data_IF_850086332395
#
_entry.id   IF_850086332395
#
_cell.length_a   1.000
_cell.length_b   1.000
_cell.length_c   1.000
_cell.angle_alpha   90.00
_cell.angle_beta   90.00
_cell.angle_gamma   90.00
#
_symmetry.space_group_name_H-M   'P 1'
#
loop_
_entity.id
_entity.type
_entity.pdbx_description
1 polymer ?
#
# COMPACT_ATOMS: atom_id res chain seq x y z
N UNK A 1 1.92 29.88 -53.80
CA UNK A 1 2.07 29.72 -52.32
C UNK A 1 1.34 28.87 -51.56
N UNK A 2 0.17 28.89 -51.81
CA UNK A 2 -0.83 27.94 -50.80
C UNK A 2 -0.78 26.55 -50.86
N UNK A 3 -0.03 26.12 -52.28
CA UNK A 3 0.31 24.41 -52.34
C UNK A 3 1.07 24.07 -51.34
N UNK A 4 2.26 24.97 -51.38
CA UNK A 4 3.97 24.98 -50.43
C UNK A 4 3.19 24.85 -49.09
N UNK A 5 2.17 25.33 -48.40
CA UNK A 5 2.18 26.08 -47.29
C UNK A 5 1.50 24.76 -46.44
N UNK A 6 0.14 23.75 -47.77
CA UNK A 6 -0.75 22.77 -47.50
C UNK A 6 0.21 21.48 -47.44
N UNK A 7 1.24 21.47 -48.45
CA UNK A 7 2.17 20.40 -48.30
C UNK A 7 3.33 20.57 -46.85
N UNK A 8 3.73 21.66 -46.63
CA UNK A 8 4.27 21.78 -45.06
C UNK A 8 3.75 21.52 -44.23
N UNK A 9 2.40 21.89 -43.62
CA UNK A 9 1.31 21.39 -42.97
C UNK A 9 1.21 20.14 -42.99
N UNK A 10 1.02 18.97 -43.78
CA UNK A 10 1.23 17.86 -43.90
C UNK A 10 2.04 17.09 -43.82
N UNK A 11 3.03 17.54 -43.95
CA UNK A 11 4.65 16.65 -43.57
C UNK A 11 4.62 17.05 -41.81
N UNK A 12 4.30 18.43 -41.44
CA UNK A 12 4.51 18.33 -40.06
C UNK A 12 3.51 17.83 -39.50
N UNK A 13 2.02 17.77 -39.37
CA UNK A 13 1.29 16.70 -38.46
C UNK A 13 1.97 15.32 -39.02
N UNK A 14 2.12 14.41 -40.46
CA UNK A 14 2.91 13.08 -40.04
C UNK A 14 3.87 13.37 -39.61
N UNK A 15 4.63 13.85 -39.21
CA UNK A 15 6.01 13.74 -38.00
C UNK A 15 5.10 13.87 -36.80
N UNK A 16 4.32 15.18 -36.64
CA UNK A 16 4.08 14.79 -35.38
C UNK A 16 2.95 13.57 -34.95
N UNK A 17 2.28 12.69 -36.35
CA UNK A 17 1.85 11.48 -35.75
C UNK A 17 2.66 10.31 -35.84
N UNK A 18 3.83 10.56 -36.82
CA UNK A 18 4.92 9.38 -36.15
C UNK A 18 5.42 9.31 -34.59
N UNK A 19 6.16 10.87 -34.28
CA UNK A 19 6.30 10.65 -32.98
C UNK A 19 5.69 10.62 -31.88
N UNK A 20 4.29 10.52 -31.91
CA UNK A 20 2.92 10.00 -30.90
C UNK A 20 3.07 8.94 -31.30
N UNK A 21 2.83 8.49 -32.40
CA UNK A 21 2.63 6.65 -32.64
C UNK A 21 3.76 5.76 -31.77
N UNK A 22 5.44 6.38 -32.25
CA UNK A 22 6.52 5.79 -31.34
C UNK A 22 6.30 6.09 -30.13
N UNK A 23 6.24 7.15 -29.85
CA UNK A 23 5.86 7.55 -28.18
C UNK A 23 4.99 6.61 -27.30
N UNK A 24 3.67 6.16 -28.41
CA UNK A 24 2.71 5.40 -27.43
C UNK A 24 3.22 3.69 -27.89
N UNK A 25 3.90 3.61 -28.69
CA UNK A 25 4.33 2.12 -29.26
C UNK A 25 5.86 1.62 -27.99
N UNK A 26 6.52 2.97 -27.92
CA UNK A 26 7.19 2.72 -26.48
C UNK A 26 6.63 2.74 -24.78
N UNK A 27 5.60 3.52 -24.80
CA UNK A 27 5.55 3.47 -23.65
C UNK A 27 4.34 2.04 -23.08
N UNK A 28 3.42 1.75 -24.41
CA UNK A 28 2.77 0.18 -24.33
C UNK A 28 3.45 -0.81 -24.10
N UNK A 29 4.36 -0.90 -25.33
CA UNK A 29 4.71 -2.28 -25.52
C UNK A 29 6.18 -2.11 -25.35
N UNK A 30 7.26 -1.47 -26.16
CA UNK A 30 8.94 -1.42 -26.14
C UNK A 30 9.16 -1.53 -24.66
N UNK A 31 9.09 -0.33 -23.96
CA UNK A 31 9.26 -0.13 -22.16
C UNK A 31 8.91 -1.17 -21.24
N UNK A 32 7.42 -1.49 -21.47
CA UNK A 32 7.00 -2.53 -20.25
C UNK A 32 7.84 -3.78 -20.73
N UNK A 33 8.17 -4.56 -21.66
CA UNK A 33 8.69 -5.82 -22.43
C UNK A 33 10.40 -5.78 -21.83
N UNK A 34 11.12 -4.21 -21.48
CA UNK A 34 12.39 -3.75 -21.84
C UNK A 34 12.47 -3.95 -19.83
N UNK A 35 12.26 -3.64 -19.86
CA UNK A 35 11.61 -3.60 -17.88
C UNK A 35 11.06 -5.27 -17.55
N UNK A 36 10.56 -5.65 -17.98
CA UNK A 36 10.26 -7.38 -17.51
C UNK A 36 11.40 -7.68 -17.55
N UNK A 37 12.04 -7.69 -19.04
CA UNK A 37 13.15 -8.22 -18.75
C UNK A 37 14.58 -8.29 -18.28
N UNK A 38 14.46 -6.89 -17.28
CA UNK A 38 15.48 -6.04 -16.54
C UNK A 38 15.24 -6.99 -15.19
N UNK A 39 13.90 -7.30 -15.05
CA UNK A 39 13.29 -7.56 -13.17
C UNK A 39 13.91 -8.99 -13.41
N UNK A 40 13.43 -9.84 -14.48
CA UNK A 40 13.44 -11.43 -14.43
C UNK A 40 14.80 -11.72 -14.73
N UNK A 41 15.77 -10.80 -15.20
CA UNK A 41 17.02 -11.19 -15.64
C UNK A 41 17.33 -11.03 -13.92
N UNK A 42 17.03 -10.88 -13.08
CA UNK A 42 17.49 -10.32 -11.71
C UNK A 42 16.76 -12.11 -10.83
N UNK A 43 16.13 -12.51 -11.64
CA UNK A 43 15.36 -13.43 -10.39
C UNK A 43 14.03 -13.55 -10.34
N UNK A 44 13.58 -11.75 -10.21
CA UNK A 44 11.95 -11.68 -10.02
C UNK A 44 11.19 -12.77 -10.95
N UNK A 45 10.13 -13.07 -9.99
CA UNK A 45 8.99 -13.61 -10.87
C UNK A 45 7.92 -13.08 -11.05
N UNK A 46 6.65 -13.22 -12.13
CA UNK A 46 6.03 -12.49 -12.02
C UNK A 46 5.33 -12.53 -13.21
N UNK A 47 3.89 -12.31 -13.52
CA UNK A 47 3.29 -12.50 -14.81
C UNK A 47 3.47 -11.78 -15.89
N UNK A 48 3.44 -12.41 -16.95
CA UNK A 48 4.13 -11.43 -18.17
C UNK A 48 3.06 -10.40 -18.58
N UNK A 49 3.74 -9.13 -19.24
CA UNK A 49 3.07 -8.35 -19.63
C UNK A 49 1.63 -7.95 -20.55
N UNK A 50 0.83 -8.20 -19.98
CA UNK A 50 -0.45 -7.62 -21.28
C UNK A 50 -0.63 -6.81 -21.84
N UNK A 51 -0.82 -6.51 -22.72
CA UNK A 51 -1.01 -4.85 -23.41
C UNK A 51 -2.36 -4.16 -22.77
N UNK A 52 -1.89 -2.88 -22.21
CA UNK A 52 -2.25 -1.57 -22.00
C UNK A 52 -2.84 -1.67 -20.16
N UNK A 53 -3.29 -2.89 -20.15
CA UNK A 53 -3.32 -2.95 -18.58
C UNK A 53 -3.17 -3.96 -17.84
N UNK A 54 -2.05 -4.45 -18.50
CA UNK A 54 -1.30 -5.67 -17.40
C UNK A 54 -2.62 -6.43 -16.61
N UNK A 55 -2.31 -6.56 -15.56
CA UNK A 55 -3.03 -7.10 -14.51
C UNK A 55 -4.32 -6.41 -13.48
N UNK A 56 -4.16 -5.08 -14.32
CA UNK A 56 -5.53 -4.63 -13.62
C UNK A 56 -7.22 -5.06 -13.73
N UNK A 57 -7.34 -5.77 -15.10
CA UNK A 57 -8.44 -6.58 -15.50
C UNK A 57 -8.78 -7.78 -14.75
N UNK A 58 -7.54 -8.48 -14.04
CA UNK A 58 -7.81 -9.71 -13.44
C UNK A 58 -7.67 -9.64 -11.79
N UNK A 59 -7.04 -8.67 -11.18
CA UNK A 59 -7.61 -7.70 -10.13
C UNK A 59 -9.03 -6.95 -9.63
N UNK A 60 -9.63 -6.59 -11.00
CA UNK A 60 -10.63 -6.39 -10.82
C UNK A 60 -11.51 -7.18 -10.83
N UNK A 61 -12.03 -8.48 -11.46
CA UNK A 61 -12.71 -9.43 -11.57
C UNK A 61 -12.56 -10.02 -10.57
N UNK A 62 -10.91 -10.44 -10.11
CA UNK A 62 -11.07 -11.15 -8.74
C UNK A 62 -11.74 -10.22 -7.30
N UNK A 63 -11.37 -8.76 -7.35
CA UNK A 63 -11.92 -8.11 -6.34
C UNK A 63 -13.27 -7.74 -6.59
N UNK A 64 -14.04 -7.82 -7.59
CA UNK A 64 -15.21 -8.02 -7.75
C UNK A 64 -15.98 -9.44 -7.37
N UNK A 65 -14.97 -10.73 -7.38
CA UNK A 65 -15.37 -12.07 -7.03
C UNK A 65 -15.42 -12.25 -5.91
N UNK A 66 -14.71 -11.67 -5.14
CA UNK A 66 -14.35 -12.22 -3.65
C UNK A 66 -15.11 -10.60 -2.64
N UNK A 67 -15.46 -9.40 -3.34
CA UNK A 67 -16.03 -8.62 -3.02
C UNK A 67 -17.59 -9.20 -2.63
N UNK A 68 -18.27 -9.85 -3.21
CA UNK A 68 -19.39 -11.25 -3.62
C UNK A 68 -19.86 -11.76 -2.32
N UNK A 69 -19.01 -12.29 -1.63
CA UNK A 69 -19.13 -13.32 -0.29
C UNK A 69 -18.60 -12.82 0.74
N UNK A 70 -19.04 -12.88 1.72
CA UNK A 70 -18.35 -12.51 3.22
C UNK A 70 -17.75 -14.29 3.31
N UNK A 71 -16.70 -13.36 4.63
CA UNK A 71 -15.51 -14.76 5.15
C UNK A 71 -15.99 -15.04 6.62
N UNK A 72 -15.60 -15.92 7.54
CA UNK A 72 -15.33 -16.02 8.68
C UNK A 72 -14.62 -15.49 9.32
N UNK A 73 -14.68 -14.93 10.84
CA UNK A 73 -13.87 -13.94 11.87
C UNK A 73 -12.73 -14.98 11.30
N UNK A 74 -12.57 -16.09 11.44
CA UNK A 74 -11.24 -16.75 11.53
C UNK A 74 -10.21 -17.27 10.34
N UNK A 75 -10.99 -17.00 9.10
CA UNK A 75 -10.91 -16.83 8.10
C UNK A 75 -9.47 -16.09 7.51
N UNK A 76 -8.62 -16.44 6.89
CA UNK A 76 -7.31 -15.48 6.40
C UNK A 76 -8.06 -14.52 5.59
N UNK A 77 -7.52 -13.20 6.44
CA UNK A 77 -8.47 -11.91 5.42
C UNK A 77 -7.61 -11.53 4.02
N UNK A 78 -6.41 -12.02 3.90
CA UNK A 78 -5.21 -12.10 3.20
C UNK A 78 -5.69 -11.78 1.44
N UNK A 79 -6.72 -13.09 1.04
CA UNK A 79 -7.51 -13.22 -0.17
C UNK A 79 -8.46 -12.39 -0.61
N UNK A 80 -8.98 -11.90 0.46
CA UNK A 80 -10.11 -11.46 0.29
C UNK A 80 -9.79 -9.77 0.37
N UNK A 81 -9.05 -9.12 0.90
CA UNK A 81 -8.48 -7.91 0.98
C UNK A 81 -7.08 -7.06 -0.18
N UNK A 82 -6.67 -8.23 -0.40
CA UNK A 82 -4.86 -7.83 -1.51
C UNK A 82 -5.69 -9.23 -2.44
N UNK A 83 -6.42 -9.73 -2.97
CA UNK A 83 -6.39 -11.10 -3.89
C UNK A 83 -5.29 -11.08 -4.78
N UNK A 84 -5.16 -9.81 -5.90
CA UNK A 84 -3.60 -10.18 -6.77
C UNK A 84 -2.34 -10.30 -6.01
N UNK A 85 -2.43 -9.57 -4.53
CA UNK A 85 -1.05 -9.52 -4.17
C UNK A 85 -0.93 -10.86 -3.64
N UNK A 86 -1.65 -11.40 -2.88
CA UNK A 86 -1.76 -13.11 -2.24
C UNK A 86 -1.84 -13.64 -3.29
N UNK A 87 -2.62 -14.09 -4.81
CA UNK A 87 -2.23 -15.04 -5.61
C UNK A 87 -1.08 -14.86 -6.29
N UNK A 88 -0.26 -13.85 -6.58
CA UNK A 88 0.78 -13.31 -7.04
C UNK A 88 2.04 -14.30 -6.26
N UNK A 89 2.13 -13.56 -4.53
CA UNK A 89 3.18 -14.12 -3.85
C UNK A 89 2.80 -15.53 -3.61
N UNK A 90 1.40 -16.65 -4.12
CA UNK A 90 1.56 -18.27 -3.57
C UNK A 90 2.21 -18.15 -5.13
N UNK A 91 1.89 -18.05 -6.29
CA UNK A 91 2.50 -18.77 -7.72
C UNK A 91 3.94 -18.18 -7.39
N UNK A 92 4.33 -17.09 -7.05
CA UNK A 92 5.80 -16.62 -7.80
C UNK A 92 6.49 -16.46 -6.79
N UNK A 93 5.95 -16.15 -5.34
CA UNK A 93 7.05 -16.16 -3.95
C UNK A 93 6.43 -15.04 -3.63
N UNK A 94 7.15 -14.90 -2.44
CA UNK A 94 6.97 -12.89 -1.65
C UNK A 94 7.56 -11.93 -2.14
N UNK A 95 8.66 -11.80 -3.19
CA UNK A 95 9.43 -10.79 -3.93
C UNK A 95 9.29 -11.27 -5.61
N UNK A 96 7.93 -10.97 -5.96
CA UNK A 96 7.35 -11.15 -6.86
C UNK A 96 6.63 -9.77 -7.24
N UNK A 97 6.74 -9.60 -8.81
CA UNK A 97 6.18 -8.47 -9.73
C UNK A 97 4.68 -8.58 -10.75
N UNK A 98 4.14 -7.95 -10.13
CA UNK A 98 2.56 -7.70 -11.18
C UNK A 98 2.36 -6.28 -11.84
N UNK A 99 1.65 -6.25 -12.88
CA UNK A 99 1.65 -5.04 -13.42
C UNK A 99 0.42 -4.05 -13.47
N UNK A 100 0.85 -2.84 -12.83
CA UNK A 100 -0.15 -2.09 -12.93
C UNK A 100 -0.42 -0.63 -14.18
N UNK A 101 -1.10 -1.72 -15.14
CA UNK A 101 -1.14 -0.80 -16.54
C UNK A 101 0.50 -1.18 -17.44
N UNK A 102 0.65 0.03 -17.88
CA UNK A 102 2.65 -0.63 -18.26
C UNK A 102 3.38 -0.35 -17.12
N UNK A 103 3.54 0.00 -15.93
CA UNK A 103 4.22 0.17 -15.09
C UNK A 103 4.11 -1.31 -14.12
N UNK A 104 5.56 -2.19 -14.02
CA UNK A 104 5.42 -3.21 -13.33
C UNK A 104 5.36 -2.29 -11.82
N UNK A 105 4.79 -3.53 -10.84
CA UNK A 105 5.31 -3.47 -9.41
C UNK A 105 5.79 -4.38 -9.10
N UNK A 106 6.98 -4.13 -8.17
CA UNK A 106 7.74 -4.94 -7.56
C UNK A 106 7.48 -5.08 -6.08
N UNK A 107 7.09 -6.10 -5.41
CA UNK A 107 6.82 -6.22 -4.09
C UNK A 107 7.98 -6.86 -3.22
N UNK A 108 8.27 -5.53 -1.90
CA UNK A 108 9.33 -5.74 -1.65
C UNK A 108 9.00 -6.38 0.25
N UNK A 109 9.59 -7.50 0.37
CA UNK A 109 9.15 -8.59 1.55
C UNK A 109 10.17 -8.12 2.68
N UNK A 110 11.26 -8.16 2.51
CA UNK A 110 12.30 -7.61 3.29
C UNK A 110 12.39 -6.43 4.29
N UNK A 111 12.57 -6.59 5.58
CA UNK A 111 12.05 -5.86 6.60
C UNK A 111 13.25 -4.57 6.22
N UNK A 112 14.16 -4.99 5.77
CA UNK A 112 15.96 -3.68 5.81
C UNK A 112 15.91 -3.67 4.42
N UNK A 113 14.92 -3.99 3.42
CA UNK A 113 14.92 -3.37 2.13
C UNK A 113 13.50 -2.19 2.40
N UNK A 114 12.75 -2.71 3.26
CA UNK A 114 11.88 -2.33 3.66
C UNK A 114 12.03 -0.76 4.57
N UNK A 115 12.94 -0.64 5.51
CA UNK A 115 13.45 0.31 6.30
C UNK A 115 14.38 1.12 5.11
N UNK A 116 15.02 1.02 4.19
CA UNK A 116 15.72 1.45 3.38
C UNK A 116 14.77 2.33 2.41
N UNK A 117 13.77 1.82 1.45
CA UNK A 117 12.72 2.83 1.02
C UNK A 117 11.89 3.51 1.57
N UNK A 118 11.65 3.14 2.86
CA UNK A 118 10.94 4.20 3.95
C UNK A 118 12.10 5.13 4.18
N UNK A 119 13.00 5.07 4.36
CA UNK A 119 14.44 5.80 4.70
C UNK A 119 14.47 7.08 3.98
N UNK A 120 14.96 6.78 2.72
CA UNK A 120 15.05 7.28 1.11
C UNK A 120 14.29 7.75 0.51
N UNK A 121 13.74 8.63 0.73
CA UNK A 121 12.13 9.06 0.91
C UNK A 121 12.40 10.06 -0.47
N UNK A 122 13.60 10.27 -0.88
CA UNK A 122 14.20 11.31 -2.06
C UNK A 122 14.30 10.60 -3.12
N UNK A 123 14.37 9.11 -3.19
CA UNK A 123 15.14 8.09 -4.39
C UNK A 123 13.24 7.60 -4.44
N UNK A 124 12.69 7.38 -3.73
CA UNK A 124 11.13 6.61 -3.02
C UNK A 124 10.19 7.96 -3.43
N UNK A 125 9.62 8.34 -4.01
CA UNK A 125 8.91 9.44 -4.52
C UNK A 125 7.36 8.69 -4.23
N UNK A 126 5.91 9.17 -3.92
CA UNK A 126 4.95 9.28 -4.07
C UNK A 126 4.68 9.32 -5.57
N UNK A 127 3.88 7.95 -6.45
CA UNK A 127 3.52 7.89 -7.58
C UNK A 127 2.98 9.01 -8.08
N UNK A 128 2.82 9.96 -8.73
CA UNK A 128 2.28 11.20 -9.64
C UNK A 128 0.53 11.13 -9.83
N UNK A 129 0.07 11.72 -8.65
CA UNK A 129 -1.46 11.85 -8.81
C UNK A 129 -1.84 12.57 -10.13
N UNK A 130 -2.91 12.05 -10.62
CA UNK A 130 -3.68 12.63 -11.56
C UNK A 130 -4.02 14.10 -11.46
N UNK A 131 -4.08 15.21 -12.26
CA UNK A 131 -4.54 16.85 -12.02
C UNK A 131 -5.41 17.05 -11.19
N UNK A 132 -6.55 16.38 -11.48
CA UNK A 132 -7.94 16.46 -10.68
C UNK A 132 -7.81 16.13 -9.65
N UNK A 133 -7.17 14.86 -9.34
CA UNK A 133 -7.26 14.50 -7.51
C UNK A 133 -6.00 15.40 -6.52
N UNK A 134 -5.07 15.73 -7.63
CA UNK A 134 -4.13 16.49 -7.05
C UNK A 134 -4.48 18.37 -6.71
N UNK A 135 -5.97 18.85 -7.66
CA UNK A 135 -6.61 20.01 -7.29
C UNK A 135 -7.43 19.43 -6.04
N UNK A 136 -8.02 18.27 -5.61
CA UNK A 136 -9.26 17.87 -4.74
C UNK A 136 -8.18 17.79 -3.39
N UNK A 137 -7.34 17.12 -3.30
CA UNK A 137 -6.70 16.26 -2.44
C UNK A 137 -4.90 17.10 -2.48
N UNK A 138 -4.93 18.38 -2.36
CA UNK A 138 -3.61 19.20 -2.34
C UNK A 138 -3.49 18.89 -0.85
N UNK A 139 -2.43 18.50 -0.18
CA UNK A 139 -1.90 18.23 1.05
C UNK A 139 -0.51 17.58 1.44
N UNK A 140 -0.41 17.61 2.84
CA UNK A 140 1.14 16.30 3.25
C UNK A 140 1.00 15.32 2.82
N UNK A 141 -0.94 14.65 2.08
CA UNK A 141 -0.72 12.97 1.68
C UNK A 141 0.17 13.18 0.44
N UNK A 142 0.34 14.14 0.04
CA UNK A 142 0.44 14.57 -2.17
C UNK A 142 1.60 15.16 -1.97
N UNK A 143 2.67 15.92 -1.23
CA UNK A 143 3.62 16.44 -1.25
C UNK A 143 5.19 16.03 -0.39
N UNK A 144 6.14 15.78 -1.35
CA UNK A 144 7.19 15.30 -1.24
C UNK A 144 8.21 16.09 -0.95
N UNK A 145 8.51 17.26 -0.75
CA UNK A 145 9.46 18.12 -1.15
C UNK A 145 9.73 18.86 0.83
N UNK A 146 10.60 20.21 0.41
CA UNK A 146 11.13 20.75 1.65
C UNK A 146 9.75 21.34 2.14
N UNK A 147 8.83 21.64 1.68
CA UNK A 147 7.26 21.89 2.21
C UNK A 147 6.93 20.61 2.78
N UNK A 148 6.71 19.71 3.03
CA UNK A 148 6.13 18.50 3.79
C UNK A 148 7.66 18.67 4.79
N UNK A 149 8.43 18.81 4.99
CA UNK A 149 9.19 18.81 6.23
C UNK A 149 9.19 20.26 6.80
N UNK A 150 8.82 21.54 6.35
CA UNK A 150 9.00 22.52 7.32
C UNK A 150 6.77 22.79 7.37
N UNK A 151 5.89 22.04 7.41
CA UNK A 151 5.06 21.72 7.55
C UNK A 151 4.95 20.51 9.33
N UNK A 152 5.65 19.92 8.93
CA UNK A 152 5.88 18.65 9.96
C UNK A 152 6.86 19.35 11.41
N UNK A 153 7.41 20.19 11.09
CA UNK A 153 8.49 20.58 12.29
C UNK A 153 7.31 20.89 13.64
N UNK A 154 6.13 21.90 12.73
CA UNK A 154 5.15 22.75 13.64
C UNK A 154 4.23 22.08 14.35
N UNK A 155 3.82 20.74 14.02
CA UNK A 155 2.93 20.15 14.37
C UNK A 155 3.36 18.66 15.57
N UNK A 156 4.65 18.63 15.77
CA UNK A 156 5.07 17.50 16.34
C UNK A 156 4.84 17.23 17.95
N UNK A 157 5.15 18.23 18.61
CA UNK A 157 5.03 18.46 20.18
C UNK A 157 4.07 18.18 20.72
N UNK A 158 2.31 18.12 20.23
CA UNK A 158 1.25 17.76 20.66
C UNK A 158 0.97 16.92 21.32
N UNK A 159 1.40 15.38 21.34
CA UNK A 159 0.84 14.06 21.28
C UNK A 159 1.63 13.31 22.02
N UNK A 160 1.89 12.93 23.02
CA UNK A 160 2.57 12.12 23.81
C UNK A 160 1.68 11.47 25.08
N UNK A 161 1.14 9.88 24.86
CA UNK A 161 0.71 9.11 26.55
C UNK A 161 1.19 8.07 25.98
N UNK A 162 1.99 7.14 26.52
CA UNK A 162 2.43 5.96 26.58
C UNK A 162 2.15 5.02 28.45
N UNK A 163 1.67 4.09 28.21
CA UNK A 163 1.42 3.10 29.43
C UNK A 163 -0.04 2.94 29.75
N UNK A 164 -0.69 2.10 28.72
CA UNK A 164 -2.06 1.30 29.09
C UNK A 164 -2.24 0.31 28.27
N UNK A 165 -2.67 -0.75 28.54
CA UNK A 165 -3.03 -1.85 28.09
C UNK A 165 -3.53 -2.11 26.41
N UNK A 166 -4.88 -0.81 26.85
CA UNK A 166 -5.19 -0.36 25.41
C UNK A 166 -4.06 -0.72 24.17
N UNK A 167 -2.75 0.26 24.48
CA UNK A 167 -2.09 0.56 23.20
C UNK A 167 -1.95 -0.67 22.83
N UNK A 168 -1.75 -2.30 23.60
CA UNK A 168 -1.26 -3.32 23.10
C UNK A 168 -2.31 -3.54 21.73
N UNK A 169 -3.43 -3.79 22.50
CA UNK A 169 -4.58 -3.70 22.06
C UNK A 169 -4.94 -3.37 20.25
N UNK A 170 -4.79 -2.02 20.66
CA UNK A 170 -4.80 -1.53 19.09
C UNK A 170 -3.69 -1.62 18.17
N UNK A 171 -2.31 -1.64 18.52
CA UNK A 171 -1.18 -2.14 18.13
C UNK A 171 -1.80 -3.81 17.59
N UNK A 172 -2.28 -4.34 17.65
CA UNK A 172 -2.96 -5.98 17.38
C UNK A 172 -3.53 -5.45 16.80
N UNK A 173 -4.79 -4.84 16.88
CA UNK A 173 -5.78 -4.18 15.82
C UNK A 173 -5.36 -4.14 14.61
N UNK A 174 -4.20 -2.76 14.70
CA UNK A 174 -3.21 -2.63 13.45
C UNK A 174 -2.55 -3.18 12.49
N UNK A 175 -2.00 -4.37 13.83
CA UNK A 175 -1.75 -5.64 12.66
C UNK A 175 -1.94 -6.18 12.01
N UNK A 176 -3.76 -6.92 12.69
CA UNK A 176 -4.27 -7.68 11.75
C UNK A 176 -5.42 -6.66 10.83
N UNK A 177 -5.51 -5.59 11.14
CA UNK A 177 -6.71 -4.49 10.13
C UNK A 177 -5.75 -3.04 10.34
N UNK A 178 -4.72 -3.12 9.45
CA UNK A 178 -3.99 -1.74 9.04
C UNK A 178 -5.51 -1.45 8.24
N UNK A 179 -5.49 0.34 8.30
CA UNK A 179 -6.08 1.12 7.62
C UNK A 179 -5.90 0.90 6.00
N UNK A 180 -3.84 1.16 6.15
CA UNK A 180 -3.77 1.36 4.77
C UNK A 180 -2.91 -0.36 4.35
N UNK A 181 -3.40 -0.85 3.43
CA UNK A 181 -2.71 -2.72 3.41
C UNK A 181 -1.86 -2.34 2.95
N UNK A 182 -1.14 -1.53 1.80
CA UNK A 182 0.15 -1.67 1.51
C UNK A 182 0.89 0.18 0.98
N UNK A 183 1.60 0.45 0.78
CA UNK A 183 2.17 1.57 0.47
C UNK A 183 2.89 0.88 -0.84
N UNK A 184 2.63 2.05 -2.09
CA UNK A 184 3.81 2.43 -3.36
C UNK A 184 4.49 3.59 -3.64
N UNK A 185 5.20 3.36 -4.03
CA UNK A 185 6.38 4.41 -4.30
C UNK A 185 6.93 4.27 -5.62
N UNK A 186 7.10 5.34 -6.32
CA UNK A 186 8.05 4.87 -7.80
C UNK A 186 9.01 5.76 -7.73
N UNK A 187 9.68 5.30 -9.03
CA UNK A 187 11.06 5.29 -8.88
C UNK A 187 11.72 6.25 -10.34
N UNK A 188 12.29 7.44 -10.30
CA UNK A 188 11.87 8.10 -11.45
C UNK A 188 13.57 8.28 -11.52
N UNK A 189 14.42 8.01 -11.10
CA UNK A 189 16.34 7.76 -11.71
C UNK A 189 16.27 6.23 -11.55
N UNK A 190 17.58 5.80 -12.27
CA UNK A 190 17.65 4.08 -11.63
C UNK A 190 17.88 3.83 -10.79
N UNK A 191 17.28 3.22 -9.56
CA UNK A 191 17.98 2.97 -8.38
C UNK A 191 18.56 1.52 -8.11
N UNK A 192 19.72 1.28 -7.50
CA UNK A 192 19.79 0.21 -6.61
C UNK A 192 18.98 0.10 -5.23
N UNK A 193 18.46 -1.19 -4.51
CA UNK A 193 17.66 -1.40 -3.47
C UNK A 193 18.20 -3.02 -3.25
N UNK A 194 19.04 -3.60 -2.24
CA UNK A 194 19.74 -4.05 -2.05
C UNK A 194 20.61 -4.77 -2.85
N UNK A 195 20.29 -5.89 -3.55
CA UNK A 195 20.71 -6.55 -4.79
C UNK A 195 20.16 -6.30 -5.88
N UNK A 196 18.95 -6.01 -5.50
CA UNK A 196 18.36 -4.86 -7.24
C UNK A 196 18.60 -4.03 -7.48
N UNK A 197 18.38 -4.04 -9.51
CA UNK A 197 18.76 -2.91 -9.70
C UNK A 197 17.32 -2.34 -10.73
N UNK A 198 16.74 -1.41 -10.12
CA UNK A 198 14.93 -1.15 -10.43
C UNK A 198 15.19 0.55 -11.57
N UNK A 199 14.89 -0.11 -12.53
CA UNK A 199 15.30 0.93 -13.76
C UNK A 199 13.99 2.38 -13.72
N UNK A 200 14.08 3.25 -14.28
CA UNK A 200 13.01 4.62 -13.92
C UNK A 200 11.98 4.23 -14.39
N UNK A 201 10.56 4.10 -14.16
CA UNK A 201 9.28 3.43 -13.98
C UNK A 201 8.67 2.65 -13.48
N UNK A 202 9.53 1.70 -12.54
CA UNK A 202 9.33 0.94 -11.78
C UNK A 202 8.31 1.18 -10.46
N UNK A 203 7.34 0.35 -10.06
CA UNK A 203 6.75 0.76 -8.90
C UNK A 203 7.74 0.03 -7.70
N UNK A 204 7.45 0.70 -6.59
CA UNK A 204 7.71 -0.49 -5.31
C UNK A 204 6.91 -0.80 -4.42
N UNK A 205 6.38 -1.73 -4.28
CA UNK A 205 5.21 -1.93 -3.05
C UNK A 205 5.99 -2.20 -1.95
N UNK A 206 5.07 -2.24 -0.57
CA UNK A 206 5.76 -2.29 0.75
C UNK A 206 4.42 -2.96 0.88
N UNK A 207 4.09 -3.92 0.91
CA UNK A 207 2.81 -4.53 1.63
C UNK A 207 2.44 -4.76 3.01
N UNK A 208 1.83 -3.97 3.70
CA UNK A 208 1.50 -4.05 4.82
C UNK A 208 1.07 -4.86 5.75
N UNK A 209 0.03 -4.71 4.81
CA UNK A 209 -0.89 -6.11 5.37
C UNK A 209 -0.42 -7.25 5.29
N UNK A 210 0.36 -7.96 4.13
CA UNK A 210 1.23 -9.16 3.93
C UNK A 210 2.24 -9.61 5.01
N UNK A 211 3.19 -8.20 5.17
CA UNK A 211 4.65 -8.14 6.32
C UNK A 211 3.38 -8.19 7.85
N UNK A 212 2.28 -8.10 7.99
CA UNK A 212 1.83 -7.91 9.68
C UNK A 212 1.36 -9.23 9.25
N UNK A 213 1.17 -9.84 8.23
CA UNK A 213 0.89 -11.33 8.48
C UNK A 213 1.87 -12.67 8.54
N UNK A 214 2.34 -12.30 7.95
CA UNK A 214 3.59 -13.23 7.83
C UNK A 214 4.18 -14.06 9.09
N UNK A 215 4.39 -15.10 8.70
CA UNK A 215 4.61 -16.75 9.95
C UNK A 215 5.76 -16.37 10.33
N UNK A 216 7.43 -16.09 9.39
CA UNK A 216 8.81 -16.33 9.93
C UNK A 216 8.52 -15.13 10.86
N UNK A 217 8.41 -13.97 10.84
CA UNK A 217 7.80 -12.88 11.11
C UNK A 217 7.26 -12.75 12.95
N UNK A 218 6.17 -13.04 12.85
CA UNK A 218 5.35 -13.17 13.69
C UNK A 218 4.84 -14.43 14.42
N UNK A 219 5.17 -15.74 13.93
CA UNK A 219 5.43 -17.06 14.48
C UNK A 219 3.58 -17.79 14.56
N UNK A 220 3.71 -18.60 14.91
CA UNK A 220 2.16 -19.31 14.40
C UNK A 220 1.45 -18.85 14.46
N UNK A 221 0.76 -17.98 15.98
CA UNK A 221 -0.07 -17.36 16.28
C UNK A 221 -0.35 -16.39 15.56
N UNK A 222 0.09 -16.18 14.44
CA UNK A 222 0.25 -14.61 13.18
C UNK A 222 -1.29 -14.79 13.12
N UNK A 223 -2.50 -14.92 12.94
CA UNK A 223 -3.46 -14.78 12.59
C UNK A 223 -5.08 -15.03 13.95
N UNK A 224 -4.32 -15.40 14.90
CA UNK A 224 -4.84 -14.86 16.31
C UNK A 224 -4.54 -13.50 16.84
N UNK A 225 -5.96 -13.07 17.47
CA UNK A 225 -5.49 -11.73 18.33
C UNK A 225 -4.89 -12.06 19.54
N UNK A 226 -3.70 -11.48 19.77
CA UNK A 226 -2.87 -12.05 20.41
C UNK A 226 -1.79 -10.21 21.33
N UNK A 227 -3.21 -9.55 21.60
CA UNK A 227 -2.46 -8.34 22.41
C UNK A 227 -1.08 -8.45 23.24
N UNK A 228 -0.89 -9.42 24.55
CA UNK A 228 0.32 -9.51 24.92
C UNK A 228 1.53 -9.71 24.36
N UNK A 229 1.39 -10.11 22.78
CA UNK A 229 2.53 -9.85 21.91
C UNK A 229 3.93 -8.61 21.85
N UNK A 230 2.68 -7.52 22.30
CA UNK A 230 3.04 -6.00 22.53
C UNK A 230 3.54 -5.89 24.10
N UNK A 231 3.63 -6.97 24.93
CA UNK A 231 3.44 -6.74 26.11
C UNK A 231 5.02 -5.78 26.63
N UNK A 232 6.22 -5.99 25.85
CA UNK A 232 7.26 -5.95 26.32
C UNK A 232 8.34 -4.60 25.08
N UNK A 233 6.75 -4.03 23.87
CA UNK A 233 6.74 -3.11 23.50
C UNK A 233 7.50 -3.35 22.29
N UNK A 234 6.98 -2.35 21.40
CA UNK A 234 6.81 -2.89 19.82
C UNK A 234 8.46 -3.22 19.52
N UNK A 235 9.42 -3.10 20.39
CA UNK A 235 10.78 -3.54 19.43
C UNK A 235 10.81 -4.48 19.69
N UNK A 236 10.79 -5.23 20.57
CA UNK A 236 10.57 -6.66 21.27
C UNK A 236 9.81 -7.03 20.40
N UNK A 237 8.27 -7.09 19.78
CA UNK A 237 7.97 -7.65 18.97
C UNK A 237 8.25 -8.32 17.84
N UNK A 238 8.81 -7.14 17.15
CA UNK A 238 9.62 -6.93 16.00
C UNK A 238 11.08 -7.23 15.59
N UNK A 239 11.50 -7.62 16.98
CA UNK A 239 12.70 -8.13 16.78
C UNK A 239 13.87 -7.16 15.90
N UNK A 240 13.18 -5.80 16.43
CA UNK A 240 14.15 -4.31 16.29
C UNK A 240 14.10 -4.17 14.70
N UNK A 241 13.14 -5.39 13.41
CA UNK A 241 13.31 -4.81 11.89
C UNK A 241 12.05 -4.02 12.38
N UNK A 242 12.13 -3.66 10.82
CA UNK A 242 10.70 -2.58 10.31
C UNK A 242 9.70 -3.77 9.68
N UNK A 243 9.15 -4.33 10.50
CA UNK A 243 8.28 -5.29 10.36
C UNK A 243 6.50 -4.92 10.55
N UNK A 244 6.64 -3.84 11.45
CA UNK A 244 5.46 -3.21 11.65
C UNK A 244 4.94 -1.74 11.00
N UNK A 245 4.51 -1.47 10.20
CA UNK A 245 4.62 0.18 9.80
C UNK A 245 3.13 0.46 9.25
N UNK A 246 2.14 -0.15 10.38
CA UNK A 246 0.47 0.74 9.98
C UNK A 246 0.55 1.79 9.46
N UNK A 247 1.48 2.82 9.97
CA UNK A 247 1.20 4.90 9.61
C UNK A 247 2.66 5.12 8.93
N UNK A 248 3.21 3.74 8.09
CA UNK A 248 4.47 4.27 7.56
C UNK A 248 5.89 4.14 8.68
N UNK A 249 7.03 4.36 8.26
CA UNK A 249 8.15 4.31 9.09
C UNK A 249 9.00 5.65 8.63
N UNK A 250 9.99 6.19 9.29
CA UNK A 250 11.03 7.20 9.14
C UNK A 250 10.59 8.70 8.82
N UNK A 251 11.42 9.38 7.90
CA UNK A 251 10.78 10.54 7.30
C UNK A 251 9.48 10.78 7.26
N UNK A 252 8.76 9.78 6.68
CA UNK A 252 7.44 9.86 6.16
C UNK A 252 6.27 9.24 6.88
N UNK A 253 6.68 9.02 8.39
CA UNK A 253 5.75 8.15 9.05
C UNK A 253 4.65 9.38 9.66
N UNK A 254 3.32 9.00 9.51
CA UNK A 254 2.01 9.32 9.49
C UNK A 254 2.43 10.52 10.68
N UNK A 255 2.22 11.50 9.99
CA UNK A 255 1.93 12.97 11.31
C UNK A 255 0.92 12.87 12.71
N UNK A 256 -0.12 12.53 12.22
CA UNK A 256 -0.85 12.00 13.29
C UNK A 256 -1.44 10.88 13.84
N UNK A 257 -0.22 10.01 13.76
CA UNK A 257 0.07 8.63 14.39
C UNK A 257 0.16 8.92 15.81
N UNK A 258 0.19 9.88 16.51
CA UNK A 258 -0.03 9.78 18.33
C UNK A 258 -1.31 10.65 18.38
N UNK A 259 -1.62 11.29 17.56
CA UNK A 259 -2.55 11.95 17.66
C UNK A 259 -4.37 10.50 17.52
N UNK A 260 -4.28 9.75 16.74
CA UNK A 260 -5.32 8.51 15.94
C UNK A 260 -4.96 8.11 17.32
N UNK A 261 -3.81 7.71 17.94
CA UNK A 261 -3.91 6.34 18.82
C UNK A 261 -4.36 6.89 20.29
N UNK A 262 -4.30 8.26 20.45
CA UNK A 262 -4.62 9.12 21.89
C UNK A 262 -6.39 9.10 21.33
N UNK A 263 -6.86 9.81 20.06
CA UNK A 263 -8.49 9.48 19.75
C UNK A 263 -8.83 8.30 20.11
N UNK A 264 -8.15 7.27 19.63
CA UNK A 264 -8.85 5.49 20.05
C UNK A 264 -8.54 5.17 21.26
N UNK A 265 -7.40 5.35 22.07
CA UNK A 265 -7.72 5.24 23.44
C UNK A 265 -8.65 5.89 24.22
N UNK A 266 -8.98 7.05 23.94
CA UNK A 266 -9.92 8.14 24.70
C UNK A 266 -11.13 6.92 24.07
N UNK A 267 -11.81 6.77 22.36
CA UNK A 267 -12.95 6.44 22.63
C UNK A 267 -12.83 5.23 23.66
N UNK A 268 -12.16 4.11 22.82
CA UNK A 268 -12.30 3.19 23.58
C UNK A 268 -12.70 3.28 25.13
N UNK A 269 -11.83 3.69 25.84
CA UNK A 269 -12.21 3.79 27.24
C UNK A 269 -13.72 4.49 27.78
N UNK A 270 -13.73 5.76 26.80
CA UNK A 270 -15.39 6.31 27.45
C UNK A 270 -16.38 5.18 26.75
N UNK A 271 -16.09 4.27 25.83
CA UNK A 271 -16.95 3.19 25.35
C UNK A 271 -17.25 2.13 26.45
N UNK A 272 -15.96 1.60 26.97
CA UNK A 272 -16.15 0.28 27.33
C UNK A 272 -16.25 0.55 29.01
N UNK A 273 -16.54 1.58 29.37
CA UNK A 273 -16.65 2.14 30.73
C UNK A 273 -18.20 2.40 30.67
N UNK A 274 -19.23 2.48 29.70
CA UNK A 274 -20.24 2.75 29.66
C UNK A 274 -20.81 1.54 29.08
N UNK A 275 -20.47 0.66 28.50
CA UNK A 275 -21.50 -0.32 27.85
C UNK A 275 -20.53 -1.80 27.63
N UNK A 276 -21.63 -2.92 27.56
CA UNK A 276 -20.64 -4.16 27.32
C UNK A 276 -20.96 -3.86 25.76
N UNK A 277 -20.51 -5.07 25.17
CA UNK A 277 -20.80 -5.82 23.95
C UNK A 277 -20.95 -7.02 23.26
N UNK A 278 -22.01 -7.18 22.64
CA UNK A 278 -21.75 -8.30 21.93
C UNK A 278 -22.27 -8.19 20.64
N UNK A 279 -21.56 -9.71 19.43
CA UNK A 279 -21.64 -9.37 18.09
C UNK A 279 -23.49 -9.43 17.52
N UNK A 280 -23.59 -8.76 16.31
CA UNK A 280 -24.96 -8.69 16.29
C UNK A 280 -25.40 -10.60 15.58
N UNK A 281 -26.04 -10.94 15.83
CA UNK A 281 -26.04 -12.21 14.67
C UNK A 281 -26.44 -11.46 13.47
N UNK A 282 -27.10 -10.32 13.07
CA UNK A 282 -26.80 -9.93 11.83
C UNK A 282 -25.55 -9.55 11.33
N UNK A 283 -24.41 -9.44 12.15
CA UNK A 283 -23.05 -9.36 11.53
C UNK A 283 -22.50 -10.26 10.26
N UNK A 284 -21.84 -9.17 9.52
CA UNK A 284 -21.44 -10.03 8.44
C UNK A 284 -20.13 -9.66 8.26
N UNK A 285 -19.20 -10.45 8.32
CA UNK A 285 -18.05 -10.31 8.08
C UNK A 285 -17.35 -10.15 6.84
N UNK A 286 -17.23 -8.92 6.31
CA UNK A 286 -16.85 -8.72 4.74
C UNK A 286 -15.90 -7.61 4.53
N UNK A 287 -14.90 -7.99 5.03
CA UNK A 287 -13.72 -6.60 5.24
C UNK A 287 -13.14 -6.02 3.71
N UNK A 288 -13.28 -5.22 3.04
CA UNK A 288 -13.19 -4.55 1.98
C UNK A 288 -11.85 -3.29 2.13
N UNK A 289 -11.41 -2.94 0.99
CA UNK A 289 -10.25 -1.95 0.75
C UNK A 289 -10.90 -1.22 -0.29
N UNK A 290 -11.15 0.33 0.00
CA UNK A 290 -11.77 1.06 -1.18
C UNK A 290 -10.16 2.50 -1.10
N UNK A 291 -10.33 3.15 0.04
CA UNK A 291 -9.52 4.05 0.20
C UNK A 291 -8.96 3.45 1.31
N UNK A 292 -9.54 2.90 2.34
CA UNK A 292 -9.21 2.45 3.94
C UNK A 292 -9.67 0.98 3.85
N UNK A 293 -9.16 0.13 4.23
CA UNK A 293 -9.87 -1.13 5.73
C UNK A 293 -11.11 -0.76 6.30
N UNK A 294 -12.15 -1.08 5.67
CA UNK A 294 -13.40 -1.53 6.39
C UNK A 294 -14.16 -2.51 6.63
N UNK A 295 -15.27 -2.33 7.25
CA UNK A 295 -16.54 -3.59 6.77
C UNK A 295 -16.93 -3.26 5.88
N UNK A 296 -17.49 -3.77 4.83
CA UNK A 296 -18.58 -3.63 3.79
C UNK A 296 -20.05 -3.41 4.36
N UNK A 297 -20.57 -4.18 5.25
CA UNK A 297 -21.66 -4.06 5.66
C UNK A 297 -22.12 -2.70 6.87
N UNK A 298 -20.57 -2.73 7.80
CA UNK A 298 -21.00 -2.26 9.16
C UNK A 298 -20.05 -2.78 9.65
N UNK A 299 -20.05 -2.54 10.64
CA UNK A 299 -19.25 -3.67 12.60
C UNK A 299 -21.07 -3.82 13.22
N UNK A 300 -21.83 -4.29 12.64
CA UNK A 300 -23.25 -4.73 13.80
C UNK A 300 -23.33 -5.43 15.25
N UNK A 301 -23.19 -4.37 16.48
CA UNK A 301 -23.23 -4.91 17.42
C UNK A 301 -24.34 -4.51 18.12
N UNK A 302 -24.31 -5.41 19.48
CA UNK A 302 -25.83 -5.34 20.19
C UNK A 302 -25.21 -4.27 21.88
N UNK A 303 -25.24 -2.94 21.57
CA UNK A 303 -24.89 -2.34 23.08
C UNK A 303 -25.79 -2.57 24.00
N UNK A 304 -25.45 -3.01 25.06
CA UNK A 304 -25.69 -3.23 26.65
C UNK A 304 -25.10 -1.98 27.55
N UNK A 305 -25.83 -1.26 27.96
CA UNK A 305 -25.59 -0.33 29.04
C UNK A 305 -24.92 -1.08 30.41
N UNK A 306 -23.79 -0.98 30.80
CA UNK A 306 -23.95 -1.17 32.15
C UNK A 306 -24.54 -0.58 32.95
#
# INVERSE_FOLDING_TARGET
MEITYKSFALFACALILSIWAWSVLNWVWLRPKKLERCLRKQGLKGNSYRLLYGDLKENSMMTKEVNSRPINLSDDILPRVIPLSHKSAVIHGNNSFMWLGPRPRVNIMDPELVKEVLSLNFNYKKPKSNPLVKFLANGLASHDDELWAKHRKIINPAFHLEKLKVTMILYEVLRLYPPVVQLTRAIYEDTKLGGLSLPTGVLVCLPIMRLHHDRDIWGDDVKEFNPERFSEGLSKATKKQVSFFPFSWGPRVCIGQNFAMLEAKMAMAMILQRFSFELSPSYTHAPVTVLTLRPQHGAHLILKKL
#
